data_IF_744136533214
#
_entry.id   IF_744136533214
#
_cell.length_a   1.000
_cell.length_b   1.000
_cell.length_c   1.000
_cell.angle_alpha   90.00
_cell.angle_beta   90.00
_cell.angle_gamma   90.00
#
_symmetry.space_group_name_H-M   'P 1'
#
loop_
_entity.id
_entity.type
_entity.pdbx_description
1 polymer ?
#
# COMPACT_ATOMS: atom_id res chain seq x y z
N UNK A 1 3.56 25.85 -29.86
CA UNK A 1 2.53 25.72 -29.06
C UNK A 1 2.93 26.33 -27.29
N UNK A 2 2.12 27.03 -26.63
CA UNK A 2 1.89 27.77 -25.31
C UNK A 2 3.70 27.69 -24.42
N UNK A 3 3.98 26.26 -24.50
CA UNK A 3 4.97 25.77 -23.44
C UNK A 3 6.65 26.36 -24.26
N UNK A 4 6.81 26.31 -25.44
CA UNK A 4 7.57 27.33 -26.01
C UNK A 4 7.45 28.66 -26.13
N UNK A 5 6.57 28.56 -25.68
CA UNK A 5 6.90 30.84 -24.96
C UNK A 5 7.91 31.18 -23.35
N UNK A 6 8.90 31.11 -23.31
CA UNK A 6 10.09 31.09 -21.68
C UNK A 6 8.77 32.00 -20.67
N UNK A 7 8.02 33.19 -21.11
CA UNK A 7 7.18 33.27 -20.49
C UNK A 7 6.16 32.65 -19.34
N UNK A 8 5.19 31.13 -20.25
CA UNK A 8 4.40 30.20 -19.82
C UNK A 8 5.40 29.71 -18.30
N UNK A 9 6.83 29.74 -18.50
CA UNK A 9 7.58 29.16 -17.32
C UNK A 9 7.61 29.68 -16.12
N UNK A 10 8.35 31.02 -16.53
CA UNK A 10 8.60 32.30 -15.79
C UNK A 10 6.85 32.40 -14.92
N UNK A 11 5.48 32.43 -15.49
CA UNK A 11 4.39 32.92 -14.71
C UNK A 11 4.17 31.81 -13.63
N UNK A 12 4.44 30.75 -14.11
CA UNK A 12 4.09 29.73 -13.61
C UNK A 12 5.50 29.66 -12.00
N UNK A 13 6.85 29.84 -12.17
CA UNK A 13 7.56 29.64 -11.67
C UNK A 13 7.38 31.05 -10.23
N UNK A 14 6.63 32.37 -10.99
CA UNK A 14 5.93 33.72 -10.30
C UNK A 14 5.08 33.04 -9.03
N UNK A 15 3.98 32.55 -9.61
CA UNK A 15 3.19 31.74 -8.98
C UNK A 15 3.15 31.08 -7.69
N UNK A 16 3.90 30.01 -7.98
CA UNK A 16 4.69 28.81 -6.94
C UNK A 16 5.74 29.44 -5.65
N UNK A 17 6.70 30.51 -6.51
CA UNK A 17 6.98 31.45 -5.43
C UNK A 17 6.02 31.92 -4.13
N UNK A 18 5.20 32.66 -5.55
CA UNK A 18 4.46 33.46 -4.37
C UNK A 18 3.52 32.89 -3.23
N UNK A 19 3.22 31.66 -3.83
CA UNK A 19 1.95 30.76 -3.12
C UNK A 19 2.97 30.22 -1.72
N UNK A 20 4.22 29.75 -2.10
CA UNK A 20 5.19 29.93 -0.71
C UNK A 20 5.61 30.83 0.13
N UNK A 21 5.59 32.00 -0.43
CA UNK A 21 5.75 33.07 0.59
C UNK A 21 4.69 33.32 1.34
N UNK A 22 3.66 33.56 0.48
CA UNK A 22 2.37 33.27 1.23
C UNK A 22 1.49 32.67 2.56
N UNK A 23 2.42 31.38 2.52
CA UNK A 23 2.16 30.27 3.66
C UNK A 23 2.09 30.58 4.89
N UNK A 24 1.63 30.24 5.71
CA UNK A 24 1.49 30.54 7.22
C UNK A 24 1.69 29.09 7.74
N UNK A 25 2.01 29.12 8.72
CA UNK A 25 2.72 27.88 9.63
C UNK A 25 1.35 27.59 10.42
N UNK A 26 0.66 26.47 10.18
CA UNK A 26 -0.23 26.03 11.27
C UNK A 26 0.85 25.51 12.64
N UNK A 27 0.41 26.05 13.71
CA UNK A 27 1.18 25.58 15.00
C UNK A 27 0.27 25.12 15.98
N UNK A 28 -1.10 25.15 15.27
CA UNK A 28 -2.35 24.03 16.08
C UNK A 28 -1.62 22.79 16.49
N UNK A 29 -2.39 22.19 17.89
CA UNK A 29 -2.59 20.72 18.21
C UNK A 29 -3.29 19.95 16.86
N UNK A 30 -3.00 19.05 15.85
CA UNK A 30 -3.74 18.22 15.31
C UNK A 30 -4.69 17.51 16.45
N UNK A 31 -6.09 17.95 16.10
CA UNK A 31 -7.54 17.62 16.43
C UNK A 31 -7.37 15.88 15.39
N UNK A 32 -7.30 15.79 14.43
CA UNK A 32 -7.16 14.54 13.46
C UNK A 32 -6.03 14.27 12.99
N UNK A 33 -5.76 13.03 12.52
CA UNK A 33 -4.59 12.48 12.02
C UNK A 33 -4.95 11.54 10.87
N UNK A 34 -4.30 11.43 9.77
CA UNK A 34 -5.15 10.86 8.92
C UNK A 34 -3.71 10.89 8.21
N UNK A 35 -3.28 9.39 8.13
CA UNK A 35 -2.38 8.87 7.68
C UNK A 35 -2.28 7.48 6.21
N UNK A 36 -2.01 8.64 5.05
CA UNK A 36 -2.15 7.45 3.85
C UNK A 36 -1.01 7.25 3.58
N UNK A 37 -0.65 5.77 3.25
CA UNK A 37 0.52 4.67 3.11
C UNK A 37 0.54 3.85 1.77
N UNK A 38 0.70 4.32 0.72
CA UNK A 38 1.14 3.82 -0.24
C UNK A 38 2.31 2.60 -0.49
N UNK A 39 2.12 1.43 0.01
CA UNK A 39 2.74 0.57 -0.01
C UNK A 39 3.71 0.04 -1.20
N UNK A 40 4.83 0.24 -1.33
CA UNK A 40 6.23 0.28 -2.21
C UNK A 40 6.05 1.40 -3.17
N UNK A 41 5.42 2.62 -2.70
CA UNK A 41 4.83 3.80 -3.48
C UNK A 41 6.09 4.36 -3.97
N UNK A 42 7.54 3.73 -4.46
CA UNK A 42 8.50 5.22 -4.46
C UNK A 42 8.34 6.07 -5.53
N UNK A 43 9.33 6.95 -5.18
CA UNK A 43 9.16 8.20 -6.04
C UNK A 43 9.00 7.71 -7.66
N UNK A 44 9.63 6.42 -8.09
CA UNK A 44 9.48 6.50 -9.71
C UNK A 44 7.99 6.13 -9.52
N UNK A 45 7.50 4.96 -9.02
CA UNK A 45 6.26 4.70 -9.12
C UNK A 45 5.27 5.83 -8.67
N UNK A 46 5.04 6.93 -7.80
CA UNK A 46 4.71 7.96 -8.13
C UNK A 46 4.62 9.07 -9.14
N UNK A 47 6.15 9.05 -9.55
CA UNK A 47 5.82 10.11 -10.84
C UNK A 47 5.80 9.11 -12.30
N UNK A 48 5.73 8.17 -12.48
CA UNK A 48 4.86 7.47 -13.29
C UNK A 48 3.28 7.57 -13.03
N UNK A 49 2.76 7.14 -12.06
CA UNK A 49 1.14 7.51 -11.79
C UNK A 49 0.93 8.67 -12.37
N UNK A 50 1.80 9.66 -11.86
CA UNK A 50 1.14 11.35 -12.06
C UNK A 50 1.02 11.41 -13.56
N UNK A 51 2.19 10.77 -14.19
CA UNK A 51 1.76 10.76 -16.17
C UNK A 51 0.61 10.29 -16.16
N UNK A 52 0.38 8.83 -15.83
CA UNK A 52 -0.47 7.99 -15.90
C UNK A 52 -2.62 9.06 -15.63
N UNK A 53 -2.19 9.05 -14.50
CA UNK A 53 -3.40 10.13 -13.97
C UNK A 53 -3.77 11.06 -14.66
N UNK A 54 -3.48 11.94 -15.56
CA UNK A 54 -3.36 12.65 -17.26
C UNK A 54 -3.32 12.29 -17.63
N UNK A 55 -2.86 11.41 -18.47
CA UNK A 55 -3.03 10.55 -19.31
C UNK A 55 -4.97 10.10 -19.44
N UNK A 56 -5.06 9.19 -18.35
CA UNK A 56 -6.28 8.93 -18.17
C UNK A 56 -7.03 10.48 -18.31
N UNK A 57 -6.97 11.21 -18.03
CA UNK A 57 -7.54 12.78 -18.48
C UNK A 57 -7.40 13.31 -19.54
N UNK A 58 -7.38 12.37 -20.52
CA UNK A 58 -6.82 13.28 -22.11
C UNK A 58 -5.73 14.43 -22.00
N UNK A 59 -4.81 14.35 -21.10
CA UNK A 59 -3.49 14.78 -21.24
C UNK A 59 -1.96 14.59 -21.51
N UNK A 60 -1.17 14.88 -21.47
CA UNK A 60 0.30 14.42 -22.00
C UNK A 60 0.44 13.89 -20.51
N UNK A 61 0.44 13.98 -19.25
CA UNK A 61 0.53 13.64 -18.01
C UNK A 61 1.28 13.81 -17.38
N UNK A 62 2.64 14.25 -18.05
CA UNK A 62 4.00 14.89 -17.01
C UNK A 62 3.39 16.27 -16.40
N UNK A 63 2.84 17.32 -16.70
CA UNK A 63 2.39 18.42 -16.27
C UNK A 63 1.37 18.30 -15.05
N UNK A 64 0.80 16.79 -14.89
CA UNK A 64 -0.14 16.97 -13.78
C UNK A 64 0.06 17.10 -12.61
N UNK A 65 -1.02 17.25 -11.97
CA UNK A 65 -0.58 17.73 -10.60
C UNK A 65 -1.67 17.05 -9.75
N UNK A 66 -1.25 15.71 -9.45
CA UNK A 66 -1.55 14.52 -8.22
C UNK A 66 -2.04 15.49 -6.80
N UNK A 67 -2.87 15.12 -5.95
CA UNK A 67 -3.29 15.69 -4.86
C UNK A 67 -2.08 15.38 -3.86
N UNK A 68 -1.39 14.58 -3.89
CA UNK A 68 -0.12 14.23 -3.57
C UNK A 68 0.98 15.56 -3.46
N UNK A 69 0.93 16.01 -4.85
CA UNK A 69 1.85 17.01 -5.24
C UNK A 69 1.13 18.56 -4.59
N UNK A 70 0.33 18.57 -4.04
CA UNK A 70 -0.62 19.96 -3.32
C UNK A 70 0.02 20.15 -1.58
N UNK A 71 0.70 19.11 -1.06
CA UNK A 71 1.19 18.81 0.14
C UNK A 71 2.70 19.85 0.23
N UNK A 72 2.31 20.89 0.87
CA UNK A 72 3.37 21.70 1.58
C UNK A 72 4.95 21.85 1.89
N UNK A 73 4.72 20.17 2.43
CA UNK A 73 5.96 19.93 3.26
C UNK A 73 5.92 18.59 2.39
N UNK A 74 7.53 18.45 1.99
CA UNK A 74 8.02 17.29 1.40
C UNK A 74 9.47 16.76 2.67
N UNK A 75 9.14 15.93 2.93
CA UNK A 75 10.62 15.17 3.24
C UNK A 75 11.27 13.61 2.69
N UNK A 76 12.41 13.56 2.52
CA UNK A 76 12.37 11.57 2.16
C UNK A 76 12.78 11.32 3.49
N UNK A 77 12.54 10.11 3.49
CA UNK A 77 12.12 8.81 4.88
C UNK A 77 13.70 7.24 4.00
N UNK A 78 14.35 7.61 5.36
CA UNK A 78 15.37 6.49 5.14
C UNK A 78 14.55 5.21 5.74
N UNK A 79 14.24 4.57 4.95
CA UNK A 79 13.10 3.47 4.77
C UNK A 79 14.03 1.69 5.73
N UNK A 80 15.55 1.89 5.52
CA UNK A 80 16.44 0.37 6.00
C UNK A 80 15.96 0.23 7.11
N UNK A 81 15.85 -1.61 7.70
CA UNK A 81 14.90 -2.04 8.92
C UNK A 81 16.39 -1.81 9.37
N UNK A 82 16.83 -2.86 11.18
CA UNK A 82 17.89 -2.79 11.59
C UNK A 82 18.67 -3.49 10.99
N UNK A 83 18.28 -4.56 10.58
CA UNK A 83 19.04 -5.99 9.89
C UNK A 83 19.07 -5.98 8.17
N UNK A 84 18.45 -5.09 7.81
CA UNK A 84 18.64 -5.00 6.39
C UNK A 84 18.60 -3.71 5.28
N UNK A 85 19.01 -3.53 4.38
CA UNK A 85 19.52 -2.25 4.04
C UNK A 85 18.27 -2.18 3.14
N UNK A 86 17.47 -2.94 2.56
CA UNK A 86 16.48 -3.00 1.98
C UNK A 86 15.13 -3.88 2.78
N UNK A 87 14.06 -3.00 3.50
CA UNK A 87 13.71 -3.63 4.41
C UNK A 87 12.25 -4.21 4.10
N UNK A 88 10.96 -4.37 4.35
CA UNK A 88 9.81 -5.50 4.13
C UNK A 88 9.06 -4.17 5.11
N UNK A 89 7.25 -4.28 4.34
CA UNK A 89 6.27 -3.81 4.77
C UNK A 89 6.16 -3.58 7.07
N UNK A 90 7.07 -5.07 7.39
CA UNK A 90 6.33 -5.45 8.55
C UNK A 90 6.92 -4.55 9.55
N UNK A 91 8.73 -4.34 9.14
CA UNK A 91 9.58 -3.43 9.67
C UNK A 91 9.39 -1.98 9.51
N UNK A 92 9.23 -1.34 8.60
CA UNK A 92 8.85 0.15 8.06
C UNK A 92 7.57 0.30 8.83
N UNK A 93 7.05 -0.75 8.62
CA UNK A 93 5.26 -0.20 9.75
C UNK A 93 5.16 -0.10 11.06
N UNK A 94 6.23 -0.88 11.51
CA UNK A 94 6.80 -1.07 13.04
C UNK A 94 7.49 0.51 13.11
N UNK A 95 8.29 1.28 12.21
CA UNK A 95 9.36 2.20 12.29
C UNK A 95 8.25 3.46 11.83
N UNK A 96 7.23 3.60 11.84
CA UNK A 96 6.46 4.74 10.98
C UNK A 96 5.17 4.88 11.93
N UNK A 97 4.74 4.02 12.82
CA UNK A 97 3.11 3.70 13.00
C UNK A 97 3.75 4.19 14.57
N UNK A 98 4.48 3.33 15.16
CA UNK A 98 5.54 2.79 16.61
C UNK A 98 6.55 3.79 16.56
N UNK A 99 7.42 4.51 15.91
CA UNK A 99 8.31 5.31 16.06
C UNK A 99 9.53 4.66 16.18
N UNK A 100 9.73 3.30 16.31
CA UNK A 100 10.95 2.55 16.62
C UNK A 100 11.33 1.69 15.31
N UNK A 101 12.26 1.52 14.83
CA UNK A 101 12.63 0.70 13.91
C UNK A 101 12.90 -0.51 14.37
N UNK A 102 12.92 -1.46 13.70
CA UNK A 102 13.17 -3.11 13.90
C UNK A 102 13.62 -3.90 13.11
N UNK A 103 13.25 -5.30 13.10
CA UNK A 103 14.28 -6.31 12.14
C UNK A 103 12.69 -6.68 10.78
N UNK A 104 13.64 -7.37 9.94
CA UNK A 104 12.70 -7.99 8.84
C UNK A 104 11.57 -8.95 9.73
N UNK A 105 10.06 -8.72 8.94
CA UNK A 105 9.11 -9.72 9.37
C UNK A 105 8.60 -9.48 10.54
N UNK A 106 8.96 -9.03 11.19
CA UNK A 106 8.64 -8.64 13.08
C UNK A 106 7.63 -7.24 12.84
N UNK A 107 6.58 -7.18 13.91
CA UNK A 107 5.26 -6.37 14.05
C UNK A 107 5.52 -5.86 15.39
N UNK A 108 5.57 -4.63 15.28
CA UNK A 108 4.85 -3.59 16.75
C UNK A 108 5.82 -4.48 17.71
N UNK A 109 7.62 -4.76 17.56
CA UNK A 109 8.20 -5.43 18.43
C UNK A 109 9.45 -4.19 18.12
N UNK A 110 10.57 -4.21 18.78
CA UNK A 110 11.69 -4.04 19.24
C UNK A 110 12.61 -4.47 18.17
N UNK A 111 14.05 -3.93 17.72
CA UNK A 111 14.83 -5.50 17.19
C UNK A 111 15.47 -5.98 18.40
N UNK A 112 15.17 -6.03 19.33
CA UNK A 112 15.56 -7.51 20.07
C UNK A 112 14.64 -8.63 20.11
N UNK A 113 13.22 -8.28 19.32
CA UNK A 113 12.89 -9.72 18.96
C UNK A 113 13.22 -10.25 17.87
N UNK A 114 13.18 -11.42 17.77
CA UNK A 114 14.16 -11.92 16.33
C UNK A 114 12.65 -13.02 15.79
N UNK A 115 12.73 -12.81 14.22
CA UNK A 115 11.84 -13.54 13.75
C UNK A 115 11.52 -15.00 13.95
N UNK A 116 10.12 -15.50 13.68
CA UNK A 116 9.83 -16.13 13.66
C UNK A 116 10.43 -17.06 15.54
N UNK A 117 10.62 -16.28 16.28
CA UNK A 117 10.75 -16.86 17.87
C UNK A 117 9.69 -16.17 18.70
N UNK A 118 8.72 -16.65 18.82
CA UNK A 118 8.05 -16.44 20.26
C UNK A 118 8.81 -15.21 21.35
N UNK A 119 9.15 -16.88 22.18
CA UNK A 119 9.93 -16.30 23.32
C UNK A 119 10.39 -14.93 23.33
N UNK A 120 10.83 -14.38 22.20
CA UNK A 120 11.54 -13.38 22.15
C UNK A 120 10.94 -11.90 21.53
N UNK A 121 9.42 -12.16 21.50
CA UNK A 121 8.39 -11.28 21.76
C UNK A 121 8.11 -10.25 22.72
N UNK A 122 8.16 -11.64 23.98
CA UNK A 122 7.45 -10.60 25.17
C UNK A 122 8.90 -9.66 25.87
N UNK A 123 8.19 -8.53 26.19
CA UNK A 123 8.85 -7.47 26.94
C UNK A 123 9.50 -6.42 25.75
N UNK A 124 9.59 -6.84 24.29
CA UNK A 124 9.92 -5.98 23.21
C UNK A 124 8.69 -5.49 22.80
N UNK A 125 7.67 -5.45 22.77
CA UNK A 125 6.68 -4.72 22.19
C UNK A 125 6.60 -3.21 22.08
N UNK A 126 6.29 -2.69 20.94
CA UNK A 126 6.25 -1.12 20.87
C UNK A 126 4.96 -0.61 20.95
N UNK A 127 4.04 0.44 21.26
CA UNK A 127 2.85 0.87 20.93
C UNK A 127 2.94 1.40 19.76
N UNK A 128 1.91 1.50 19.06
CA UNK A 128 1.41 2.47 17.85
C UNK A 128 0.92 3.86 18.24
N UNK A 129 1.08 5.09 17.20
CA UNK A 129 0.25 6.19 17.30
C UNK A 129 -1.41 6.20 17.40
N UNK A 130 -1.73 4.18 16.65
CA UNK A 130 -3.07 4.24 16.91
C UNK A 130 -3.65 4.13 18.09
N UNK A 131 -2.68 2.89 18.72
CA UNK A 131 -3.12 2.89 20.44
C UNK A 131 -2.71 4.03 21.01
N UNK A 132 -1.93 5.01 20.79
CA UNK A 132 -1.87 6.10 21.95
C UNK A 132 -2.64 7.29 21.55
N UNK A 133 -3.63 7.35 20.53
CA UNK A 133 -4.54 7.87 19.54
C UNK A 133 -5.95 7.36 20.32
N UNK A 134 -6.46 5.93 20.53
CA UNK A 134 -6.87 5.45 21.19
C UNK A 134 -7.02 5.66 22.64
N UNK A 135 -5.60 5.92 23.75
CA UNK A 135 -5.75 5.85 24.91
C UNK A 135 -6.01 7.33 25.18
N UNK A 136 -5.74 8.23 24.22
CA UNK A 136 -5.93 9.22 24.21
C UNK A 136 -7.73 10.27 23.99
N UNK A 137 -8.61 8.92 24.06
CA UNK A 137 -9.95 8.87 23.71
C UNK A 137 -10.43 9.47 22.32
N UNK A 138 -9.51 9.22 21.48
CA UNK A 138 -10.15 9.43 19.99
C UNK A 138 -10.35 8.12 19.29
N UNK A 139 -11.74 8.09 18.33
CA UNK A 139 -11.65 7.31 17.97
C UNK A 139 -10.54 6.84 16.71
N UNK A 140 -10.74 5.48 16.22
CA UNK A 140 -9.38 4.85 15.61
C UNK A 140 -10.07 3.95 14.25
N UNK A 141 -9.45 4.70 13.52
CA UNK A 141 -9.84 3.49 12.41
C UNK A 141 -8.89 2.74 11.43
N UNK A 142 -8.86 2.11 10.56
CA UNK A 142 -7.93 1.21 9.48
C UNK A 142 -8.60 0.86 8.74
N UNK A 143 -8.00 0.98 7.30
CA UNK A 143 -8.26 1.08 5.40
C UNK A 143 -7.46 0.70 5.11
N UNK A 144 -7.78 -0.19 4.22
CA UNK A 144 -6.68 -0.69 3.85
C UNK A 144 -7.28 -1.94 1.99
N UNK A 145 -6.24 -1.43 0.93
CA UNK A 145 -6.60 -2.77 0.18
C UNK A 145 -6.11 -4.01 0.21
N UNK A 146 -5.42 -4.60 1.76
CA UNK A 146 -4.97 -5.69 1.90
C UNK A 146 -6.20 -6.59 2.56
N UNK A 147 -5.63 -7.51 3.09
CA UNK A 147 -6.22 -8.20 4.21
C UNK A 147 -5.63 -7.56 5.53
N UNK A 148 -6.86 -6.97 6.36
CA UNK A 148 -6.68 -6.26 7.11
C UNK A 148 -5.34 -6.69 8.53
N UNK A 149 -5.20 -8.05 8.67
CA UNK A 149 -4.17 -8.39 8.90
C UNK A 149 -2.72 -8.32 8.52
N UNK A 150 -2.83 -8.08 7.54
CA UNK A 150 -1.58 -7.72 6.67
C UNK A 150 -0.43 -6.41 7.63
N UNK A 151 0.79 -6.71 7.26
CA UNK A 151 1.96 -6.29 8.03
C UNK A 151 1.60 -4.95 8.20
N UNK A 152 1.68 -3.96 7.27
CA UNK A 152 1.17 -2.38 7.53
C UNK A 152 -0.16 -2.00 8.90
N UNK A 153 -1.35 -2.86 8.57
CA UNK A 153 -2.08 -2.61 9.20
C UNK A 153 -2.32 -3.25 10.35
N UNK A 154 -1.61 -4.34 10.76
CA UNK A 154 -1.08 -4.99 11.31
C UNK A 154 0.02 -4.22 12.56
N UNK A 155 1.16 -3.49 12.41
CA UNK A 155 1.42 -2.74 13.26
C UNK A 155 0.76 -1.99 13.77
N UNK A 156 -0.56 -1.63 13.17
CA UNK A 156 -1.04 -0.25 14.18
C UNK A 156 -1.33 -0.62 15.22
N UNK A 157 -1.77 -2.13 15.80
CA UNK A 157 -2.65 -3.15 16.76
C UNK A 157 -1.71 -4.62 16.76
N UNK A 158 -1.09 -4.88 16.77
CA UNK A 158 -0.42 -6.21 16.89
C UNK A 158 1.28 -6.12 17.57
N UNK A 159 1.34 -7.20 18.02
CA UNK A 159 2.97 -7.78 18.19
C UNK A 159 2.63 -8.74 17.85
N UNK A 160 3.98 -9.24 17.22
CA UNK A 160 4.15 -10.39 16.13
C UNK A 160 5.82 -10.48 16.04
N UNK A 161 6.23 -12.02 15.94
CA UNK A 161 7.45 -12.27 16.11
C UNK A 161 7.64 -12.66 14.80
N UNK A 162 6.57 -13.09 13.82
CA UNK A 162 6.19 -13.30 12.63
C UNK A 162 5.05 -12.24 11.77
N UNK A 163 5.21 -12.00 10.57
CA UNK A 163 3.81 -11.18 9.73
C UNK A 163 3.28 -11.83 9.52
N UNK A 164 4.03 -13.50 9.32
CA UNK A 164 3.08 -14.31 8.76
C UNK A 164 2.25 -15.30 9.84
N UNK A 165 2.15 -14.71 10.87
CA UNK A 165 1.00 -15.64 12.01
C UNK A 165 0.06 -14.76 11.31
N UNK A 166 -0.81 -14.82 10.45
CA UNK A 166 -2.69 -14.20 10.16
C UNK A 166 -3.46 -14.95 11.28
N UNK A 167 -3.10 -15.87 10.93
CA UNK A 167 -4.08 -17.01 11.88
C UNK A 167 -4.04 -17.73 12.31
N UNK A 168 -4.24 -18.45 13.54
CA UNK A 168 -3.62 -19.66 14.52
C UNK A 168 -3.10 -20.80 13.34
N UNK A 169 -3.50 -21.03 12.20
CA UNK A 169 -3.47 -22.02 11.63
C UNK A 169 -2.07 -22.14 10.68
N UNK A 170 -1.23 -20.86 10.75
CA UNK A 170 -0.26 -19.97 9.79
C UNK A 170 1.12 -20.02 11.33
N UNK A 171 0.42 -20.42 12.58
CA UNK A 171 1.09 -20.57 13.82
C UNK A 171 1.89 -21.72 13.61
N UNK A 172 3.56 -22.02 14.30
CA UNK A 172 4.14 -23.17 14.52
C UNK A 172 3.53 -23.44 15.83
N UNK A 173 3.18 -24.70 16.19
CA UNK A 173 3.21 -24.86 17.79
C UNK A 173 3.46 -24.66 18.92
N UNK A 174 4.88 -24.73 18.47
CA UNK A 174 6.12 -24.30 19.60
C UNK A 174 5.65 -22.55 19.88
N UNK A 175 5.37 -21.74 19.11
CA UNK A 175 5.14 -20.29 19.16
C UNK A 175 3.76 -20.16 19.87
N UNK A 176 2.55 -20.89 19.47
CA UNK A 176 1.14 -21.58 20.71
C UNK A 176 1.87 -21.32 21.83
N UNK A 177 2.42 -22.83 22.08
CA UNK A 177 2.79 -23.22 23.40
C UNK A 177 3.25 -22.12 24.39
N UNK A 178 4.56 -20.85 23.72
CA UNK A 178 5.22 -19.76 24.33
C UNK A 178 4.53 -18.38 24.35
N UNK A 179 2.94 -18.82 23.92
CA UNK A 179 2.23 -17.85 24.20
C UNK A 179 1.79 -16.89 23.48
N UNK A 180 2.51 -16.77 22.00
CA UNK A 180 2.42 -15.67 21.15
C UNK A 180 0.95 -16.11 20.69
N UNK A 181 0.10 -14.85 20.15
CA UNK A 181 -1.24 -15.11 19.24
C UNK A 181 -1.24 -14.56 17.88
N UNK A 182 -2.39 -14.89 17.17
CA UNK A 182 -2.16 -14.92 15.81
C UNK A 182 -2.63 -13.15 15.72
N UNK A 183 -2.53 -12.93 14.83
CA UNK A 183 -2.56 -11.52 14.11
C UNK A 183 -3.82 -11.25 14.47
N UNK A 184 -5.07 -11.75 13.74
CA UNK A 184 -6.39 -11.38 13.64
C UNK A 184 -7.40 -12.03 14.81
N UNK A 185 -6.40 -12.78 15.58
CA UNK A 185 -6.98 -12.63 17.49
C UNK A 185 -6.52 -11.20 17.93
N UNK A 186 -5.37 -10.80 18.06
CA UNK A 186 -4.46 -9.42 18.49
C UNK A 186 -5.74 -8.40 17.69
N UNK A 187 -6.37 -8.30 16.51
CA UNK A 187 -7.15 -6.96 16.08
C UNK A 187 -8.26 -6.76 17.05
N UNK A 188 -8.71 -7.88 18.17
CA UNK A 188 -9.99 -7.77 18.72
C UNK A 188 -9.66 -7.50 20.03
N UNK A 189 -8.06 -7.65 20.49
CA UNK A 189 -7.51 -8.16 21.82
C UNK A 189 -7.09 -6.48 22.42
N UNK A 190 -6.43 -5.83 21.39
CA UNK A 190 -5.10 -5.39 21.99
C UNK A 190 -5.83 -3.91 21.94
N UNK A 191 -6.54 -3.37 20.86
CA UNK A 191 -6.79 -2.02 21.15
C UNK A 191 -8.36 -2.17 20.39
N UNK A 192 -9.22 -1.62 20.99
CA UNK A 192 -10.58 -1.26 20.46
C UNK A 192 -10.60 -0.09 19.36
N UNK A 193 -10.96 -0.98 18.43
CA UNK A 193 -10.66 -0.29 16.89
C UNK A 193 -12.05 0.03 16.68
N UNK A 194 -12.45 1.59 15.97
CA UNK A 194 -13.92 1.85 15.85
C UNK A 194 -14.31 1.55 14.26
N UNK A 195 -13.08 1.50 13.55
CA UNK A 195 -13.19 1.22 12.14
C UNK A 195 -12.00 0.76 11.71
N UNK A 196 -12.92 -0.79 10.86
CA UNK A 196 -11.97 -1.65 10.19
C UNK A 196 -12.38 -2.13 9.31
N UNK A 197 -11.82 -1.65 8.30
CA UNK A 197 -12.19 -2.13 6.23
C UNK A 197 -10.83 -2.48 5.86
N UNK A 198 -11.23 -3.74 5.03
CA UNK A 198 -10.41 -4.24 4.15
C UNK A 198 -10.58 -6.03 3.59
N UNK A 199 -9.81 -6.39 3.44
CA UNK A 199 -9.84 -8.16 3.58
C UNK A 199 -9.76 -8.71 4.42
N UNK A 200 -9.75 -10.05 4.73
CA UNK A 200 -9.21 -11.17 5.30
C UNK A 200 -10.08 -11.63 5.85
N UNK A 201 -11.64 -12.21 5.68
CA UNK A 201 -12.10 -12.92 6.45
C UNK A 201 -11.90 -14.49 6.33
N UNK A 202 -10.96 -14.91 5.88
CA UNK A 202 -10.54 -16.13 5.99
C UNK A 202 -9.88 -16.59 7.23
N UNK A 203 -9.47 -15.77 7.69
CA UNK A 203 -8.18 -15.69 8.99
C UNK A 203 -9.17 -15.61 10.46
N UNK A 204 -10.57 -15.09 10.01
CA UNK A 204 -11.63 -14.89 11.01
C UNK A 204 -12.42 -16.22 11.75
N UNK A 205 -12.56 -16.93 10.73
CA UNK A 205 -13.28 -17.81 10.73
C UNK A 205 -13.03 -19.46 10.78
N UNK A 206 -13.63 -20.16 11.49
CA UNK A 206 -13.50 -21.63 11.83
C UNK A 206 -12.73 -22.23 10.44
N UNK A 207 -11.68 -23.40 10.31
CA UNK A 207 -11.17 -24.24 9.14
C UNK A 207 -13.25 -24.69 8.59
N UNK A 208 -13.00 -24.73 7.58
CA UNK A 208 -14.08 -25.25 6.57
C UNK A 208 -15.31 -24.25 6.19
N UNK A 209 -15.60 -23.03 7.17
CA UNK A 209 -16.76 -22.37 7.21
C UNK A 209 -16.43 -21.61 5.59
N UNK A 210 -17.53 -21.86 5.22
CA UNK A 210 -17.57 -21.83 3.58
C UNK A 210 -17.79 -19.82 3.19
N UNK A 211 -16.61 -19.14 2.38
CA UNK A 211 -16.69 -17.56 2.30
C UNK A 211 -18.20 -17.66 1.33
N UNK A 212 -18.52 -16.43 2.38
CA UNK A 212 -19.81 -16.00 1.74
C UNK A 212 -20.45 -15.67 0.26
N UNK A 213 -19.10 -15.12 -0.30
CA UNK A 213 -18.60 -14.52 -1.53
C UNK A 213 -18.54 -15.51 -3.16
N UNK A 214 -17.52 -16.42 -2.60
CA UNK A 214 -17.09 -17.92 -2.69
C UNK A 214 -17.32 -19.20 -1.99
N UNK A 215 -18.33 -19.79 -1.59
CA UNK A 215 -18.80 -20.72 -1.25
C UNK A 215 -18.39 -21.89 -1.93
N UNK A 216 -18.52 -22.20 -2.95
CA UNK A 216 -17.53 -23.19 -3.80
C UNK A 216 -16.19 -23.59 -4.11
N UNK A 217 -15.22 -22.08 -3.65
CA UNK A 217 -13.87 -22.23 -3.82
C UNK A 217 -13.40 -22.48 -2.17
N UNK A 218 -12.47 -23.61 -2.37
CA UNK A 218 -12.09 -24.37 -0.98
C UNK A 218 -10.76 -23.61 -0.61
N UNK A 219 -10.29 -22.78 -1.50
CA UNK A 219 -8.79 -21.94 -1.15
C UNK A 219 -9.98 -20.36 -0.46
N UNK A 220 -10.56 -20.12 -0.25
CA UNK A 220 -11.25 -19.33 0.25
C UNK A 220 -12.07 -19.21 1.78
N UNK A 221 -12.35 -20.88 2.35
CA UNK A 221 -12.73 -21.20 3.31
C UNK A 221 -11.99 -20.67 4.91
N UNK A 222 -12.73 -20.18 5.50
CA UNK A 222 -12.00 -20.05 7.15
C UNK A 222 -10.92 -20.93 7.44
N UNK A 223 -10.01 -20.42 7.42
CA UNK A 223 -8.69 -21.21 8.09
C UNK A 223 -8.42 -21.75 9.66
N UNK A 224 -9.13 -21.05 10.65
CA UNK A 224 -8.73 -21.01 11.79
C UNK A 224 -8.89 -22.86 12.49
N UNK A 225 -8.17 -23.21 12.92
CA UNK A 225 -7.99 -24.37 13.62
C UNK A 225 -8.27 -24.17 15.46
N UNK A 226 -8.35 -23.38 15.67
CA UNK A 226 -9.34 -22.98 16.98
C UNK A 226 -10.77 -23.32 17.19
N UNK A 227 -11.23 -23.36 16.00
CA UNK A 227 -12.66 -23.41 16.42
C UNK A 227 -13.23 -21.63 16.46
N UNK A 228 -12.29 -21.23 16.42
CA UNK A 228 -13.41 -19.80 16.89
C UNK A 228 -13.83 -18.71 15.62
N UNK A 229 -14.57 -18.01 15.82
CA UNK A 229 -15.06 -17.13 15.02
C UNK A 229 -15.19 -15.66 15.48
N UNK A 230 -13.83 -15.14 14.91
CA UNK A 230 -13.60 -13.63 15.53
C UNK A 230 -14.71 -12.90 14.90
N UNK A 231 -15.49 -13.04 14.04
CA UNK A 231 -16.31 -11.81 13.60
C UNK A 231 -17.27 -11.74 14.92
N UNK A 232 -18.00 -13.23 15.10
CA UNK A 232 -19.14 -13.40 16.14
C UNK A 232 -18.57 -12.83 17.68
N UNK A 233 -17.39 -13.19 17.67
CA UNK A 233 -16.80 -12.43 19.14
C UNK A 233 -16.19 -11.49 18.80
N UNK A 234 -15.98 -10.31 18.15
CA UNK A 234 -15.79 -9.10 17.77
C UNK A 234 -17.53 -8.43 18.02
N UNK A 235 -18.56 -9.04 17.45
CA UNK A 235 -19.70 -8.49 17.56
C UNK A 235 -20.08 -8.59 18.65
N UNK A 236 -19.89 -9.69 19.39
CA UNK A 236 -20.02 -9.93 21.29
C UNK A 236 -20.10 -8.83 21.77
N UNK A 237 -18.44 -8.54 21.59
CA UNK A 237 -17.74 -7.18 22.51
C UNK A 237 -18.43 -5.83 22.48
N UNK A 238 -19.32 -5.76 21.25
CA UNK A 238 -19.96 -4.76 20.91
C UNK A 238 -21.22 -4.43 21.42
N UNK A 239 -21.92 -5.68 22.41
CA UNK A 239 -23.29 -5.31 23.01
C UNK A 239 -23.54 -3.71 23.62
N UNK A 240 -24.71 -3.26 23.26
CA UNK A 240 -25.00 -1.87 23.84
C UNK A 240 -24.12 -0.81 22.41
N UNK A 241 -23.74 -1.14 21.66
CA UNK A 241 -23.38 0.06 20.61
C UNK A 241 -24.06 -0.05 19.03
N UNK A 242 -23.90 0.57 18.43
CA UNK A 242 -24.43 0.63 17.22
C UNK A 242 -23.00 0.25 15.95
N UNK A 243 -23.16 -1.41 16.29
CA UNK A 243 -22.01 -1.85 15.29
C UNK A 243 -22.31 -2.97 14.43
N UNK A 244 -21.87 -2.82 13.29
CA UNK A 244 -21.81 -3.21 11.77
C UNK A 244 -21.00 -4.57 11.20
N UNK A 245 -20.85 -5.49 11.11
CA UNK A 245 -20.22 -6.73 10.26
C UNK A 245 -20.82 -6.54 8.62
N UNK A 246 -20.63 -6.50 7.81
CA UNK A 246 -20.31 -6.14 6.43
C UNK A 246 -19.62 -6.83 5.74
N UNK A 247 -19.81 -7.56 4.61
CA UNK A 247 -19.16 -8.22 3.47
C UNK A 247 -19.10 -8.16 1.95
N UNK A 248 -20.09 -7.14 1.86
CA UNK A 248 -20.35 -6.81 0.13
C UNK A 248 -20.36 -5.29 0.44
N UNK A 249 -20.36 -4.75 -0.76
CA UNK A 249 -20.73 -3.25 -0.97
C UNK A 249 -22.35 -2.80 -0.51
N UNK A 250 -23.45 -3.68 -0.86
CA UNK A 250 -24.66 -3.94 -1.15
C UNK A 250 -24.84 -3.00 1.02
N UNK A 251 -24.47 -4.12 1.81
CA UNK A 251 -24.83 -3.88 2.96
C UNK A 251 -23.15 -2.79 3.67
N UNK A 252 -22.61 -2.72 2.57
CA UNK A 252 -21.91 -1.27 3.09
C UNK A 252 -22.28 -0.10 2.75
N UNK A 253 -23.23 0.03 1.71
CA UNK A 253 -23.47 1.19 1.41
C UNK A 253 -24.73 1.15 2.12
N UNK A 254 -25.65 0.53 2.84
CA UNK A 254 -26.53 0.90 3.75
C UNK A 254 -26.29 1.06 4.89
N UNK A 255 -25.17 0.71 5.67
CA UNK A 255 -24.12 1.28 6.90
C UNK A 255 -24.35 2.53 7.12
N UNK A 256 -25.85 3.19 7.99
CA UNK A 256 -25.24 4.36 8.40
C UNK A 256 -24.07 5.28 9.00
N UNK A 257 -23.38 6.07 8.55
CA UNK A 257 -21.98 6.53 9.08
C UNK A 257 -22.60 7.20 10.62
N UNK A 258 -23.27 8.36 10.29
CA UNK A 258 -23.89 9.29 11.20
C UNK A 258 -24.45 8.81 12.41
N UNK A 259 -25.16 7.07 12.82
CA UNK A 259 -25.32 6.57 13.82
C UNK A 259 -24.97 5.45 14.34
N UNK A 260 -23.26 4.73 13.16
CA UNK A 260 -22.90 3.87 13.35
C UNK A 260 -21.77 4.12 14.37
N UNK A 261 -21.35 3.37 15.54
CA UNK A 261 -20.20 3.37 16.34
C UNK A 261 -19.05 2.30 16.04
N UNK A 262 -19.39 1.07 15.58
CA UNK A 262 -18.31 0.74 15.46
C UNK A 262 -18.90 -0.08 13.97
N UNK A 263 -17.16 -0.07 12.86
CA UNK A 263 -17.92 -1.12 11.59
C UNK A 263 -16.59 -2.15 11.45
N UNK A 264 -16.90 -2.94 10.92
CA UNK A 264 -15.62 -4.43 10.55
C UNK A 264 -16.65 -4.43 9.22
N UNK A 265 -15.46 -4.16 8.16
CA UNK A 265 -16.00 -4.42 6.89
C UNK A 265 -15.19 -5.20 6.57
N UNK A 266 -15.12 -6.65 5.87
CA UNK A 266 -14.23 -7.58 5.47
C UNK A 266 -14.68 -7.60 3.89
N UNK A 267 -14.51 -7.17 2.96
CA UNK A 267 -14.98 -7.43 1.37
C UNK A 267 -14.54 -8.68 0.59
N UNK A 268 -12.94 -9.51 1.21
CA UNK A 268 -12.42 -10.69 0.30
C UNK A 268 -11.44 -11.13 1.40
N UNK A 269 -11.63 -12.91 1.32
CA UNK A 269 -11.26 -14.38 2.08
C UNK A 269 -9.97 -13.51 2.36
N UNK A 270 -9.17 -12.84 1.17
CA UNK A 270 -7.55 -12.06 1.37
C UNK A 270 -7.51 -11.08 1.04
N UNK A 271 -6.79 -10.61 0.55
CA UNK A 271 -6.27 -9.00 -0.27
C UNK A 271 -7.42 -9.00 -1.10
N UNK A 272 -7.78 -7.83 -1.17
CA UNK A 272 -8.86 -7.11 -2.01
C UNK A 272 -8.45 -7.12 -3.38
N UNK A 273 -9.58 -7.04 -4.45
CA UNK A 273 -9.01 -7.42 -5.77
C UNK A 273 -8.34 -5.89 -6.46
N UNK A 274 -7.15 -5.98 -7.56
CA UNK A 274 -6.72 -4.71 -7.85
C UNK A 274 -7.85 -3.72 -8.37
N UNK A 275 -8.03 -2.68 -8.18
CA UNK A 275 -8.72 -1.55 -8.85
C UNK A 275 -9.51 -1.86 -10.08
N UNK A 276 -8.32 -1.91 -11.63
CA UNK A 276 -8.83 -2.42 -12.56
C UNK A 276 -9.67 -3.31 -12.86
N UNK A 277 -9.39 -4.79 -11.71
CA UNK A 277 -10.11 -5.87 -11.66
C UNK A 277 -11.51 -6.19 -10.86
N UNK A 278 -11.63 -5.04 -9.83
CA UNK A 278 -12.56 -4.68 -9.30
C UNK A 278 -13.65 -4.78 -9.54
N UNK A 279 -14.72 -5.70 -9.31
CA UNK A 279 -16.25 -5.59 -9.43
C UNK A 279 -16.78 -4.43 -8.33
N UNK A 280 -17.28 -3.25 -9.11
CA UNK A 280 -18.05 -2.16 -8.30
C UNK A 280 -19.55 -2.72 -8.00
N UNK A 281 -19.87 -3.63 -8.09
CA UNK A 281 -20.99 -4.10 -7.13
C UNK A 281 -21.12 -5.07 -6.19
N UNK A 282 -19.94 -5.44 -5.99
CA UNK A 282 -19.41 -6.59 -4.96
C UNK A 282 -18.60 -5.51 -3.85
N UNK A 283 -17.82 -4.99 -4.35
CA UNK A 283 -16.31 -4.46 -3.47
C UNK A 283 -16.64 -2.91 -3.99
N UNK A 284 -16.31 -2.32 -2.33
CA UNK A 284 -16.24 -0.76 -2.26
C UNK A 284 -14.61 -0.51 -2.87
N UNK A 285 -14.59 1.09 -3.88
CA UNK A 285 -13.57 1.08 -4.09
C UNK A 285 -12.96 2.18 -2.31
N UNK A 286 -11.48 2.04 -2.48
CA UNK A 286 -10.61 3.15 -1.62
C UNK A 286 -11.25 4.33 -1.47
N UNK A 287 -11.85 4.94 -1.96
CA UNK A 287 -12.38 6.12 -1.72
C UNK A 287 -13.11 6.19 -1.14
N UNK A 288 -14.18 5.28 -0.86
CA UNK A 288 -15.55 4.93 -1.09
C UNK A 288 -15.57 4.79 0.86
N UNK A 289 -14.54 3.48 0.92
CA UNK A 289 -14.13 3.13 2.47
C UNK A 289 -13.27 4.31 2.74
N UNK A 290 -12.31 5.31 2.61
CA UNK A 290 -12.21 6.10 3.12
C UNK A 290 -13.12 7.15 3.43
N UNK A 291 -14.14 7.37 2.71
CA UNK A 291 -14.77 8.07 3.11
C UNK A 291 -16.40 7.76 4.36
N UNK A 292 -16.55 6.36 4.27
CA UNK A 292 -17.35 5.99 5.20
C UNK A 292 -16.44 6.03 6.60
N UNK A 293 -15.07 5.78 6.41
CA UNK A 293 -14.40 5.26 7.57
C UNK A 293 -14.08 6.89 7.91
N UNK A 294 -13.98 7.93 7.44
CA UNK A 294 -13.92 9.00 7.89
C UNK A 294 -15.36 9.75 8.59
N UNK A 295 -16.31 9.64 7.69
CA UNK A 295 -18.02 9.98 8.35
C UNK A 295 -17.70 9.13 9.62
N UNK A 296 -17.63 7.90 9.91
CA UNK A 296 -18.03 7.61 11.37
C UNK A 296 -16.95 8.23 12.61
N UNK A 297 -15.81 8.05 12.36
CA UNK A 297 -14.77 8.66 13.16
C UNK A 297 -14.70 10.04 13.41
N UNK A 298 -14.87 11.23 12.30
CA UNK A 298 -15.43 12.64 12.89
C UNK A 298 -16.40 12.67 14.32
N UNK A 299 -17.19 12.02 14.49
CA UNK A 299 -18.29 12.36 15.12
C UNK A 299 -17.96 12.08 16.74
N UNK A 300 -16.37 11.59 17.04
CA UNK A 300 -15.84 12.41 18.03
C UNK A 300 -15.16 13.52 18.36
N UNK A 301 -15.37 14.15 18.91
CA UNK A 301 -15.43 15.50 19.40
C UNK A 301 -14.00 15.56 19.61
N UNK A 302 -13.08 14.74 20.41
CA UNK A 302 -11.64 14.59 20.47
C UNK A 302 -10.96 13.99 19.34
N UNK A 303 -11.40 13.88 17.77
CA UNK A 303 -10.84 14.24 16.84
C UNK A 303 -10.47 12.33 16.68
N UNK A 304 -9.98 11.58 15.75
CA UNK A 304 -9.43 10.47 14.95
C UNK A 304 -8.48 10.19 14.80
N UNK A 305 -7.58 9.25 14.31
CA UNK A 305 -6.28 8.59 14.07
C UNK A 305 -6.93 7.86 12.59
N UNK A 306 -6.86 7.86 11.64
CA UNK A 306 -7.03 6.99 10.51
C UNK A 306 -5.76 6.63 9.81
N UNK A 307 -5.79 5.34 9.59
CA UNK A 307 -4.53 4.54 8.69
C UNK A 307 -5.65 4.20 7.47
N UNK A 308 -4.76 4.69 6.26
CA UNK A 308 -5.64 4.39 4.93
C UNK A 308 -4.46 3.70 4.25
N UNK A 309 -4.24 2.30 3.24
CA UNK A 309 -3.33 2.02 2.86
C UNK A 309 -3.58 1.56 1.21
N UNK A 310 -2.66 2.33 0.28
CA UNK A 310 -3.11 1.64 -0.66
C UNK A 310 -1.87 0.33 -0.84
N UNK A 311 -2.43 -0.77 -0.04
CA UNK A 311 -1.29 -1.90 -0.12
C UNK A 311 -1.43 -2.53 -1.39
N UNK A 312 -2.06 -2.83 -2.12
CA UNK A 312 -2.05 -3.88 -3.53
C UNK A 312 -1.14 -3.08 -4.43
N UNK A 313 -0.73 -1.63 -4.49
CA UNK A 313 0.58 -1.02 -5.21
C UNK A 313 1.72 -2.03 -5.23
N UNK A 314 1.97 -2.26 -4.05
CA UNK A 314 3.22 -3.50 -3.59
C UNK A 314 3.30 -4.66 -4.06
N UNK A 315 2.05 -5.19 -4.17
CA UNK A 315 1.78 -6.50 -4.61
C UNK A 315 1.41 -6.69 -6.38
N UNK A 316 1.21 -5.30 -7.30
CA UNK A 316 1.04 -5.20 -8.60
C UNK A 316 2.74 -5.27 -8.54
N UNK A 317 3.39 -4.61 -8.24
CA UNK A 317 5.47 -4.20 -8.27
C UNK A 317 5.71 -5.79 -8.54
N UNK A 318 5.40 -6.49 -6.80
CA UNK A 318 6.40 -8.02 -6.51
C UNK A 318 5.70 -8.28 -7.86
N UNK A 319 4.25 -8.68 -8.48
CA UNK A 319 4.05 -8.83 -9.65
C UNK A 319 4.28 -8.38 -10.96
N UNK A 320 5.26 -7.58 -11.29
CA UNK A 320 5.85 -7.14 -12.60
C UNK A 320 4.87 -6.56 -12.94
N UNK A 321 3.48 -5.81 -12.54
CA UNK A 321 2.62 -5.77 -13.10
C UNK A 321 2.33 -3.97 -12.61
N UNK A 322 3.21 -3.00 -13.95
CA UNK A 322 3.25 -1.89 -13.23
C UNK A 322 2.02 -1.21 -14.49
N UNK A 323 1.10 -1.64 -14.97
CA UNK A 323 -0.42 -1.29 -15.28
C UNK A 323 -1.22 -1.41 -13.77
N UNK A 324 -0.76 -2.13 -13.07
CA UNK A 324 -1.77 -2.43 -12.04
C UNK A 324 -1.47 -1.22 -10.79
N UNK A 325 -0.37 -1.33 -10.54
CA UNK A 325 0.79 -0.55 -9.38
C UNK A 325 0.17 1.38 -9.54
N UNK A 326 0.03 0.86 -10.78
CA UNK A 326 0.10 2.93 -11.16
C UNK A 326 -1.47 2.89 -11.08
N UNK A 327 -2.28 2.02 -11.29
CA UNK A 327 -3.71 2.23 -11.31
C UNK A 327 -3.82 2.37 -9.57
N UNK A 328 -3.45 1.27 -8.93
CA UNK A 328 -3.73 1.43 -7.37
C UNK A 328 -3.35 3.03 -7.00
N UNK A 329 -1.93 3.40 -7.38
CA UNK A 329 -1.80 4.58 -7.22
C UNK A 329 -2.60 5.70 -7.63
N UNK A 330 -3.23 5.55 -8.47
CA UNK A 330 -4.08 6.27 -9.05
C UNK A 330 -5.88 6.72 -8.09
N UNK A 331 -5.82 5.91 -7.71
CA UNK A 331 -7.23 5.30 -6.64
C UNK A 331 -6.65 5.98 -5.24
N UNK A 332 -5.31 5.79 -4.94
CA UNK A 332 -4.94 5.70 -3.55
C UNK A 332 -4.83 7.76 -3.63
N UNK A 333 -4.17 8.25 -4.89
CA UNK A 333 -4.58 9.26 -4.70
C UNK A 333 -5.88 10.39 -4.80
N UNK A 334 -6.90 9.43 -5.26
CA UNK A 334 -8.20 9.99 -4.92
C UNK A 334 -8.56 10.13 -3.37
N UNK A 335 -8.15 8.33 -2.68
CA UNK A 335 -8.78 8.45 -1.41
C UNK A 335 -8.02 9.86 -0.87
N UNK A 336 -6.88 10.26 -0.73
CA UNK A 336 -5.83 11.63 -0.26
C UNK A 336 -7.19 12.48 -0.63
N UNK A 337 -7.59 12.69 -1.77
CA UNK A 337 -8.42 13.93 -2.29
C UNK A 337 -9.82 13.94 -1.65
N UNK A 338 -10.37 12.75 -1.07
CA UNK A 338 -11.06 12.73 -0.02
C UNK A 338 -11.41 12.70 1.12
N UNK A 339 -9.64 12.14 1.53
CA UNK A 339 -9.15 12.97 2.91
C UNK A 339 -9.51 14.37 3.32
N UNK A 340 -9.01 15.28 2.19
CA UNK A 340 -8.62 16.79 2.02
C UNK A 340 -9.98 17.38 2.07
N UNK A 341 -10.53 16.61 1.51
CA UNK A 341 -12.49 16.87 1.06
C UNK A 341 -13.07 16.82 2.52
N UNK A 342 -12.75 15.84 3.50
CA UNK A 342 -13.98 15.65 4.37
C UNK A 342 -13.04 16.37 5.49
N UNK A 343 -12.14 16.31 5.39
CA UNK A 343 -11.32 17.52 6.83
C UNK A 343 -10.77 18.70 6.62
N UNK A 344 -10.46 19.11 7.75
CA UNK A 344 -10.42 20.80 7.50
C UNK A 344 -8.70 21.22 8.02
N UNK A 345 -7.85 21.53 7.11
CA UNK A 345 -6.41 21.49 7.43
C UNK A 345 -5.70 22.55 8.79
N UNK A 346 -6.54 23.15 9.13
CA UNK A 346 -6.49 24.12 10.25
C UNK A 346 -6.44 22.91 11.62
N UNK A 347 -7.07 21.87 11.82
CA UNK A 347 -7.42 21.25 13.05
C UNK A 347 -7.09 19.15 12.61
N UNK A 348 -6.50 19.24 11.32
CA UNK A 348 -6.31 18.09 10.90
C UNK A 348 -4.57 17.89 10.38
N UNK A 349 -3.90 16.87 10.64
CA UNK A 349 -2.46 16.26 9.69
C UNK A 349 -3.18 15.35 9.46
N UNK A 350 -2.90 15.96 7.93
CA UNK A 350 -2.84 14.67 6.76
C UNK A 350 -1.13 14.54 6.26
N UNK A 351 -1.04 12.81 6.51
CA UNK A 351 0.60 12.61 6.36
C UNK A 351 0.86 11.49 4.99
N UNK A 352 1.25 11.91 4.02
CA UNK A 352 1.09 10.88 3.00
C UNK A 352 2.39 10.41 2.55
N UNK A 353 2.96 8.85 2.86
CA UNK A 353 3.96 8.51 2.48
C UNK A 353 4.24 6.99 1.86
N UNK A 354 5.48 6.51 1.56
CA UNK A 354 5.51 4.95 1.37
C UNK A 354 6.81 4.30 2.21
N UNK A 355 5.98 3.20 2.68
CA UNK A 355 7.17 2.08 3.53
C UNK A 355 8.39 2.02 2.87
N UNK A 356 8.10 1.22 1.54
CA UNK A 356 9.56 1.41 0.95
C UNK A 356 9.20 1.69 -0.85
N UNK A 357 10.33 1.03 -1.50
CA UNK A 357 10.15 1.16 -3.22
C UNK A 357 9.95 -0.35 -3.56
N UNK A 358 10.43 -0.04 -5.15
CA UNK A 358 10.60 -1.13 -5.56
C UNK A 358 11.44 -0.84 -6.88
N UNK A 359 12.12 -2.19 -7.51
CA UNK A 359 12.92 -1.73 -8.59
C UNK A 359 12.75 -1.75 -9.80
N UNK A 360 11.63 -0.50 -9.97
CA UNK A 360 10.75 -0.08 -10.91
C UNK A 360 11.73 1.00 -11.24
N UNK A 361 12.12 1.14 -12.98
CA UNK A 361 12.48 2.34 -13.70
C UNK A 361 12.16 2.82 -14.52
N UNK A 362 12.18 3.85 -14.80
CA UNK A 362 11.51 5.00 -16.38
C UNK A 362 13.16 5.22 -17.23
N UNK A 363 12.95 4.74 -18.31
CA UNK A 363 13.52 4.68 -19.24
C UNK A 363 13.49 5.04 -20.95
N UNK A 364 14.53 5.36 -21.76
CA UNK A 364 14.11 5.34 -23.20
C UNK A 364 13.33 6.33 -23.67
N UNK A 365 13.57 7.31 -23.16
CA UNK A 365 13.64 9.17 -23.95
C UNK A 365 12.45 8.81 -24.52
N UNK A 366 10.92 8.23 -23.80
CA UNK A 366 9.47 8.26 -24.77
C UNK A 366 9.11 10.34 -24.30
N UNK A 367 8.54 10.07 -26.22
CA UNK A 367 8.19 11.62 -26.31
C UNK A 367 7.39 12.05 -25.49
N UNK A 368 6.94 13.10 -25.03
CA UNK A 368 6.11 13.93 -24.28
C UNK A 368 4.68 13.48 -24.75
N UNK A 369 3.72 13.40 -23.63
CA UNK A 369 1.93 12.39 -24.08
C UNK A 369 2.43 11.25 -24.34
N UNK A 370 3.58 10.60 -24.32
CA UNK A 370 3.32 8.81 -24.61
C UNK A 370 3.22 8.39 -23.93
N UNK A 371 2.19 7.60 -24.21
CA UNK A 371 1.26 6.68 -22.99
C UNK A 371 2.96 5.69 -21.99
N UNK A 372 2.69 5.97 -20.68
CA UNK A 372 3.19 5.58 -19.40
C UNK A 372 3.95 4.24 -19.10
N UNK A 373 3.00 3.14 -19.75
CA UNK A 373 2.83 1.94 -20.31
C UNK A 373 3.38 1.69 -21.37
N UNK A 374 3.80 2.72 -22.13
CA UNK A 374 4.35 2.17 -23.56
C UNK A 374 5.45 2.17 -23.80
N UNK A 375 6.11 1.27 -24.89
CA UNK A 375 7.13 1.13 -26.17
C UNK A 375 8.34 1.80 -25.64
N UNK A 376 9.66 2.17 -25.41
CA UNK A 376 10.48 3.32 -25.82
C UNK A 376 10.66 3.52 -27.58
N UNK A 377 10.35 4.79 -27.89
CA UNK A 377 10.55 4.99 -29.10
C UNK A 377 12.41 4.82 -29.56
N UNK A 378 13.33 4.25 -28.90
CA UNK A 378 14.32 4.10 -29.07
C UNK A 378 14.73 2.43 -28.82
N UNK A 379 15.61 1.86 -29.94
CA UNK A 379 15.82 0.52 -30.02
C UNK A 379 16.94 0.00 -28.74
N UNK A 380 16.96 -1.18 -28.23
CA UNK A 380 17.38 -1.57 -27.51
C UNK A 380 18.54 -2.27 -28.49
N UNK A 381 19.97 -2.31 -27.86
CA UNK A 381 21.19 -2.77 -28.69
C UNK A 381 21.21 -4.43 -29.15
N UNK A 382 20.01 -5.17 -28.61
CA UNK A 382 19.93 -6.36 -29.94
C UNK A 382 19.03 -6.34 -30.94
N UNK A 383 18.60 -5.08 -30.95
CA UNK A 383 17.47 -4.65 -32.43
C UNK A 383 16.18 -5.08 -32.11
N UNK A 384 15.92 -5.16 -30.62
CA UNK A 384 14.26 -4.88 -30.08
C UNK A 384 13.85 -3.69 -29.50
N UNK A 385 12.51 -3.50 -29.47
CA UNK A 385 11.62 -2.59 -28.37
C UNK A 385 11.59 -2.86 -27.06
N UNK A 386 11.75 -2.08 -26.21
CA UNK A 386 11.48 -2.52 -25.08
C UNK A 386 10.58 -1.43 -24.37
N UNK A 387 10.35 -1.55 -23.47
CA UNK A 387 9.02 -0.82 -22.36
C UNK A 387 9.72 0.59 -21.95
N UNK A 388 8.89 1.49 -21.72
CA UNK A 388 9.35 2.63 -21.04
C UNK A 388 9.79 2.11 -19.29
N UNK A 389 8.81 1.88 -19.03
CA UNK A 389 8.70 1.23 -17.36
C UNK A 389 9.52 -0.32 -17.43
N UNK A 390 10.63 -0.55 -17.00
CA UNK A 390 11.33 -2.01 -16.94
C UNK A 390 11.33 -2.00 -14.87
N UNK A 391 11.53 -3.54 -14.15
CA UNK A 391 12.04 -3.35 -13.21
C UNK A 391 13.54 -4.40 -13.24
N UNK A 392 14.06 -3.96 -12.13
CA UNK A 392 15.61 -4.42 -11.83
C UNK A 392 15.37 -5.94 -11.13
N UNK A 393 14.52 -6.60 -10.63
CA UNK A 393 14.08 -7.98 -10.74
C UNK A 393 12.64 -8.24 -10.45
N UNK A 394 12.22 -9.71 -10.38
CA UNK A 394 10.95 -10.06 -10.53
C UNK A 394 10.28 -11.19 -11.64
N UNK A 395 9.00 -11.26 -11.85
CA UNK A 395 8.87 -12.40 -12.58
C UNK A 395 8.26 -11.89 -14.65
N UNK A 396 8.84 -11.01 -14.99
CA UNK A 396 8.97 -10.75 -16.06
C UNK A 396 9.75 -10.97 -16.84
N UNK A 397 10.84 -11.45 -16.41
CA UNK A 397 11.74 -11.89 -17.44
C UNK A 397 11.57 -13.14 -17.88
N UNK A 398 11.93 -13.35 -18.95
CA UNK A 398 11.61 -14.31 -20.25
C UNK A 398 12.81 -14.42 -21.12
N UNK A 399 13.04 -15.65 -21.54
CA UNK A 399 13.70 -15.75 -22.53
C UNK A 399 13.52 -16.67 -23.71
N UNK A 400 13.15 -16.44 -24.76
CA UNK A 400 12.37 -17.55 -25.42
C UNK A 400 13.74 -17.46 -26.95
N UNK A 401 14.02 -18.98 -26.96
CA UNK A 401 15.23 -19.22 -27.92
C UNK A 401 16.22 -18.35 -27.80
N UNK A 402 16.88 -18.24 -26.50
CA UNK A 402 18.60 -17.41 -26.36
C UNK A 402 18.12 -16.23 -26.58
N UNK A 403 17.14 -15.80 -27.12
CA UNK A 403 16.78 -14.48 -27.09
C UNK A 403 15.66 -13.90 -26.76
N UNK A 404 15.39 -12.44 -25.68
CA UNK A 404 14.73 -11.60 -25.54
C UNK A 404 13.40 -11.85 -26.73
N UNK A 405 12.10 -11.52 -25.66
CA UNK A 405 11.15 -11.24 -26.38
C UNK A 405 10.66 -10.24 -27.02
N UNK A 406 10.35 -9.99 -28.66
CA UNK A 406 9.78 -9.56 -29.25
C UNK A 406 8.62 -8.74 -28.88
N UNK A 407 8.55 -7.40 -28.56
CA UNK A 407 7.45 -6.50 -28.51
C UNK A 407 7.04 -5.98 -29.16
N UNK A 408 7.50 -5.78 -30.67
CA UNK A 408 6.95 -5.31 -31.41
C UNK A 408 5.38 -5.03 -31.58
N UNK A 409 4.72 -6.11 -31.61
CA UNK A 409 3.43 -6.38 -31.81
C UNK A 409 2.63 -6.55 -30.65
N UNK A 410 3.30 -6.15 -29.42
CA UNK A 410 2.68 -6.14 -28.37
C UNK A 410 1.87 -4.83 -27.87
N UNK A 411 0.97 -4.77 -27.67
CA UNK A 411 -0.21 -3.32 -26.94
C UNK A 411 0.52 -3.41 -25.55
N UNK A 412 1.53 -2.80 -25.30
CA UNK A 412 1.87 -2.56 -23.67
C UNK A 412 1.20 -1.76 -22.66
N UNK A 413 0.25 -1.12 -23.37
CA UNK A 413 -0.44 -0.07 -22.96
C UNK A 413 -1.89 -0.39 -22.38
N UNK A 414 -2.30 -1.43 -22.90
CA UNK A 414 -3.62 -1.82 -22.23
C UNK A 414 -3.38 -3.31 -21.95
N UNK A 415 -2.14 -3.83 -21.79
CA UNK A 415 -2.33 -5.30 -21.47
C UNK A 415 -1.60 -5.30 -19.32
N UNK A 416 -3.15 -5.92 -19.19
CA UNK A 416 -3.45 -6.41 -17.75
C UNK A 416 -2.33 -6.92 -17.24
N UNK A 417 -1.70 -7.92 -18.19
CA UNK A 417 -1.03 -9.32 -17.80
C UNK A 417 0.49 -9.05 -18.24
N UNK A 418 0.79 -7.97 -18.38
CA UNK A 418 2.22 -7.67 -19.14
C UNK A 418 2.72 -7.29 -17.73
N UNK A 419 3.79 -8.37 -18.01
CA UNK A 419 4.74 -8.61 -17.35
C UNK A 419 6.22 -7.78 -17.82
N UNK A 420 6.42 -6.79 -17.29
CA UNK A 420 7.83 -6.15 -17.78
C UNK A 420 9.00 -6.71 -17.93
N UNK A 421 9.60 -6.34 -18.86
CA UNK A 421 11.51 -6.98 -19.09
C UNK A 421 12.05 -6.76 -18.03
N UNK A 422 13.39 -7.67 -18.15
CA UNK A 422 14.09 -7.26 -17.56
C UNK A 422 15.65 -6.96 -18.41
N UNK A 423 16.62 -6.44 -18.64
CA UNK A 423 17.50 -6.63 -19.08
C UNK A 423 19.10 -6.27 -17.81
N UNK A 424 19.46 -8.07 -18.34
CA UNK A 424 20.88 -8.39 -17.73
C UNK A 424 21.64 -8.45 -18.59
N UNK A 425 22.43 -7.65 -19.67
CA UNK A 425 23.53 -8.10 -20.37
C UNK A 425 24.07 -9.30 -19.94
N UNK A 426 23.39 -10.49 -20.17
CA UNK A 426 24.58 -11.43 -20.41
C UNK A 426 25.69 -11.17 -21.38
N UNK A 427 26.33 -10.36 -21.71
CA UNK A 427 28.05 -10.74 -22.39
C UNK A 427 28.63 -9.40 -22.10
N UNK A 428 29.40 -9.17 -21.19
CA UNK A 428 30.28 -7.95 -21.11
C UNK A 428 31.41 -8.96 -20.19
N UNK A 429 32.00 -9.97 -20.70
CA UNK A 429 32.63 -10.71 -20.08
C UNK A 429 33.25 -11.92 -21.50
N UNK A 430 33.73 -11.46 -22.60
CA UNK A 430 34.57 -11.49 -23.42
C UNK A 430 34.85 -11.43 -24.66
N UNK A 431 35.78 -9.77 -24.65
CA UNK A 431 36.41 -9.05 -25.46
C UNK A 431 37.24 -8.18 -25.23
N UNK A 432 37.94 -7.65 -23.99
CA UNK A 432 38.48 -6.76 -23.25
C UNK A 432 40.01 -7.59 -22.72
N UNK A 433 40.32 -8.43 -22.67
CA UNK A 433 41.56 -9.44 -22.56
C UNK A 433 42.42 -10.21 -23.53
N UNK A 434 42.21 -10.04 -25.44
CA UNK A 434 42.37 -9.79 -26.00
C UNK A 434 42.83 -8.86 -27.00
N UNK A 435 43.71 -7.86 -26.16
CA UNK A 435 44.16 -6.45 -26.82
C UNK A 435 45.44 -6.27 -25.83
N UNK A 436 46.16 -7.08 -25.15
CA UNK A 436 47.16 -6.80 -24.59
C UNK A 436 48.67 -8.18 -24.32
N UNK A 437 48.21 -9.36 -25.34
CA UNK A 437 49.61 -10.05 -25.80
C UNK A 437 49.80 -9.96 -27.36
N UNK A 438 49.77 -8.93 -27.86
CA UNK A 438 50.60 -8.96 -29.16
C UNK A 438 50.79 -7.36 -29.59
N UNK A 439 51.51 -7.35 -28.62
CA UNK A 439 52.66 -6.27 -29.38
C UNK A 439 53.80 -6.39 -28.35
N UNK A 440 54.56 -7.54 -28.18
CA UNK A 440 56.09 -8.00 -27.48
C UNK A 440 56.35 -9.54 -28.51
N UNK A 441 56.56 -9.52 -29.48
CA UNK A 441 57.74 -10.03 -30.16
C UNK A 441 58.62 -9.10 -31.09
#
# INVERSE_FOLDING_TARGET
TYKENPEFWRSQARKTLQSALDRKLNTNVAKNILFFLGDGMGITTYTASRILKGQLENQTGEETVMTMDTFPNVGLAKTYSVDFQIPDSAATATAYLCGVKTNLNTIGVSAAARNGVCKTQKGNEVTSILKWAKDAGKSVGIVTTTRVQHATPAASYAHSASRKWYSDADMPDAAKMDGCTDIASQLLKNTDIDVIIGGGRKYMTPKGTKDPEYPRDYSSRGKRKDGRNLIDEWQSMKIGKVAHYVWNKTDFNAVDPETTDYLMALFEPGDLHFETERDPNMDPSIVETTEKAIRILQKNPKGFFLLVEGGRIDQAHHSGRAYMALHETVAFDYAIAKGLELTKEHETLTIVMADHSHSVTFNGYPFRGQSILGKSPLWATDVLPYTTLMYGNGPGHKITNGKRPDIRDVNTSKTRSMFLCFFFPREYHRLQLIKHSLNSQ
#
